data_IF_643546630812
#
_entry.id   IF_643546630812
#
_cell.length_a   1.000
_cell.length_b   1.000
_cell.length_c   1.000
_cell.angle_alpha   90.00
_cell.angle_beta   90.00
_cell.angle_gamma   90.00
#
_symmetry.space_group_name_H-M   'P 1'
#
loop_
_entity.id
_entity.type
_entity.pdbx_description
1 polymer ?
#
# COMPACT_ATOMS: atom_id res chain seq x y z
N UNK A 1 64.33 -48.05 -48.88
CA UNK A 1 63.12 -46.99 -49.34
C UNK A 1 62.08 -46.95 -47.98
N UNK A 2 62.45 -45.40 -47.76
CA UNK A 2 61.93 -45.01 -46.67
C UNK A 2 60.25 -44.20 -46.88
N UNK A 3 59.31 -44.66 -46.37
CA UNK A 3 57.96 -44.69 -46.38
C UNK A 3 57.78 -43.41 -45.26
N UNK A 4 57.55 -42.27 -46.25
CA UNK A 4 56.96 -41.08 -45.49
C UNK A 4 55.59 -40.94 -45.11
N UNK A 5 55.14 -41.15 -43.62
CA UNK A 5 53.64 -41.25 -43.39
C UNK A 5 53.03 -39.82 -42.88
N UNK A 6 51.98 -39.65 -43.64
CA UNK A 6 51.80 -37.47 -43.35
C UNK A 6 50.34 -37.67 -42.51
N UNK A 7 50.60 -37.05 -40.99
CA UNK A 7 50.13 -37.23 -40.14
C UNK A 7 49.04 -35.56 -40.27
N UNK A 8 48.11 -35.76 -40.61
CA UNK A 8 47.00 -34.94 -40.61
C UNK A 8 46.65 -34.71 -39.38
N UNK A 9 46.80 -33.60 -38.82
CA UNK A 9 46.18 -33.33 -37.87
C UNK A 9 44.53 -32.35 -37.56
N UNK A 10 43.58 -32.92 -37.17
CA UNK A 10 41.88 -32.22 -36.98
C UNK A 10 42.33 -31.25 -36.00
N UNK A 11 42.02 -29.86 -36.39
CA UNK A 11 42.19 -29.19 -35.59
C UNK A 11 40.26 -28.97 -35.13
N UNK A 12 40.32 -28.80 -34.29
CA UNK A 12 38.74 -29.07 -33.84
C UNK A 12 38.39 -27.73 -32.56
N UNK A 13 37.84 -26.74 -33.55
CA UNK A 13 37.60 -25.18 -33.01
C UNK A 13 36.32 -25.73 -32.26
N UNK A 14 36.35 -25.50 -30.98
CA UNK A 14 35.71 -25.39 -29.98
C UNK A 14 34.52 -23.97 -30.04
N UNK A 15 33.27 -23.88 -30.49
CA UNK A 15 32.61 -22.74 -30.40
C UNK A 15 32.04 -22.67 -28.89
N UNK A 16 33.14 -21.92 -27.90
CA UNK A 16 32.27 -21.38 -26.83
C UNK A 16 31.36 -20.83 -26.76
N UNK A 17 29.80 -21.48 -27.00
CA UNK A 17 28.65 -20.11 -26.78
C UNK A 17 28.58 -20.14 -25.18
N UNK A 18 28.91 -18.70 -24.88
CA UNK A 18 29.09 -17.92 -23.63
C UNK A 18 27.46 -17.32 -23.82
N UNK A 19 26.37 -18.02 -23.41
CA UNK A 19 25.08 -17.65 -22.69
C UNK A 19 25.33 -16.74 -21.73
N UNK A 20 25.27 -15.11 -22.27
CA UNK A 20 25.23 -14.04 -22.01
C UNK A 20 23.49 -13.57 -21.33
N UNK A 21 23.58 -14.49 -19.58
CA UNK A 21 22.30 -14.54 -18.61
C UNK A 21 22.65 -12.63 -18.40
N UNK A 22 21.59 -12.28 -19.33
CA UNK A 22 21.27 -10.49 -18.90
C UNK A 22 20.80 -11.21 -17.68
N UNK A 23 21.34 -10.20 -16.60
CA UNK A 23 20.93 -10.03 -14.54
C UNK A 23 20.04 -9.02 -14.90
N UNK A 24 18.38 -9.71 -15.47
CA UNK A 24 17.94 -8.45 -15.27
C UNK A 24 17.67 -8.24 -13.63
N UNK A 25 18.08 -6.90 -13.31
CA UNK A 25 17.81 -6.45 -12.17
C UNK A 25 16.25 -6.38 -11.64
N UNK A 26 15.67 -7.10 -10.95
CA UNK A 26 14.50 -7.53 -10.41
C UNK A 26 14.18 -6.17 -9.96
N UNK A 27 13.29 -5.56 -10.58
CA UNK A 27 12.58 -4.61 -9.88
C UNK A 27 11.82 -4.20 -8.79
N UNK A 28 12.07 -3.68 -8.38
CA UNK A 28 11.81 -3.91 -6.62
C UNK A 28 11.07 -2.77 -6.30
N UNK A 29 9.73 -2.97 -5.44
CA UNK A 29 8.75 -2.12 -5.09
C UNK A 29 9.33 -1.34 -3.87
N UNK A 30 10.82 -1.41 -3.91
CA UNK A 30 11.11 -0.27 -3.04
C UNK A 30 11.48 1.00 -3.41
N UNK A 31 11.57 2.18 -2.38
CA UNK A 31 11.81 3.34 -2.99
C UNK A 31 10.70 4.39 -2.19
N UNK A 32 10.77 5.54 -2.74
CA UNK A 32 9.77 6.64 -2.11
C UNK A 32 9.26 6.66 -3.12
N UNK A 33 7.93 7.07 -2.80
CA UNK A 33 6.27 6.86 -3.87
C UNK A 33 5.26 7.82 -2.78
N UNK A 34 4.89 8.62 -4.20
CA UNK A 34 3.89 9.31 -4.34
C UNK A 34 2.81 9.69 -4.69
N UNK A 35 0.97 9.33 -4.14
CA UNK A 35 0.05 9.55 -5.15
C UNK A 35 0.07 10.09 -6.15
N UNK A 36 -0.16 9.46 -7.72
CA UNK A 36 -0.21 10.00 -8.65
C UNK A 36 -0.73 11.39 -9.26
N UNK A 37 -2.19 10.73 -8.50
CA UNK A 37 -3.24 12.11 -8.80
C UNK A 37 -4.32 12.45 -7.18
N UNK A 38 -3.93 14.15 -6.68
CA UNK A 38 -5.21 13.88 -5.70
C UNK A 38 -6.07 12.98 -5.57
N UNK A 39 -6.45 12.44 -4.42
CA UNK A 39 -7.50 11.55 -4.64
C UNK A 39 -7.67 11.09 -3.10
N UNK A 40 -8.46 11.70 -2.08
CA UNK A 40 -9.16 11.59 -1.18
C UNK A 40 -10.23 10.61 0.09
N UNK A 41 -10.67 10.34 -1.54
CA UNK A 41 -11.93 8.96 -1.78
C UNK A 41 -11.58 7.76 -2.51
N UNK A 42 -12.32 7.11 -1.81
CA UNK A 42 -12.05 5.57 -2.39
C UNK A 42 -13.07 5.64 -3.82
N UNK A 43 -12.87 4.96 -4.71
CA UNK A 43 -13.41 4.67 -5.50
C UNK A 43 -13.29 3.69 -6.25
N UNK A 44 -14.64 2.66 -6.36
CA UNK A 44 -14.65 1.12 -6.71
C UNK A 44 -14.24 1.34 -8.39
N UNK A 45 -12.92 0.09 -8.27
CA UNK A 45 -12.25 0.19 -9.73
C UNK A 45 -13.05 -0.09 -10.88
N UNK A 46 -14.31 -0.42 -11.13
CA UNK A 46 -14.67 -0.98 -12.40
C UNK A 46 -15.96 0.39 -12.75
N UNK A 47 -15.80 1.42 -11.72
CA UNK A 47 -16.71 2.99 -11.87
C UNK A 47 -18.21 2.65 -11.41
N UNK A 48 -18.55 1.34 -10.98
CA UNK A 48 -19.80 0.89 -10.11
C UNK A 48 -20.11 2.22 -8.63
N UNK A 49 -21.03 2.24 -8.56
CA UNK A 49 -21.30 3.45 -7.10
C UNK A 49 -20.84 2.27 -5.88
N UNK A 50 -20.67 2.70 -4.89
CA UNK A 50 -20.32 2.01 -4.09
C UNK A 50 -21.53 1.45 -3.37
N UNK A 51 -21.14 0.38 -2.98
CA UNK A 51 -22.13 -1.20 -2.62
C UNK A 51 -22.79 -1.09 -1.28
N UNK A 52 -23.29 -0.13 -0.54
CA UNK A 52 -23.11 0.37 1.03
C UNK A 52 -24.38 -0.39 0.99
N UNK A 53 -24.44 -0.87 2.44
CA UNK A 53 -25.62 -1.31 3.11
C UNK A 53 -26.69 0.15 3.62
N UNK A 54 -27.34 -0.40 4.23
CA UNK A 54 -28.44 0.44 5.15
C UNK A 54 -27.36 1.45 5.81
N UNK A 55 -26.73 0.65 6.96
CA UNK A 55 -25.51 0.82 8.36
C UNK A 55 -24.66 1.87 7.39
N UNK A 56 -24.34 1.23 6.33
CA UNK A 56 -23.22 2.34 5.60
C UNK A 56 -23.24 3.72 5.03
N UNK A 57 -24.44 3.22 4.51
CA UNK A 57 -25.21 4.78 3.60
C UNK A 57 -25.48 5.77 4.55
N UNK A 58 -26.04 4.83 5.97
CA UNK A 58 -25.94 6.29 6.93
C UNK A 58 -24.82 6.98 8.11
N UNK A 59 -24.02 6.05 7.67
CA UNK A 59 -22.86 6.04 8.30
C UNK A 59 -22.23 7.44 7.14
N UNK A 60 -22.09 7.08 6.32
CA UNK A 60 -21.22 8.17 5.06
C UNK A 60 -22.27 9.34 4.56
N UNK A 61 -23.47 9.10 5.20
CA UNK A 61 -24.23 10.46 5.18
C UNK A 61 -24.30 11.68 5.92
N UNK A 62 -23.97 10.61 7.34
CA UNK A 62 -23.65 11.43 8.61
C UNK A 62 -22.33 12.57 8.52
N UNK A 63 -21.30 11.15 7.93
CA UNK A 63 -20.02 11.94 7.93
C UNK A 63 -20.03 13.24 6.54
N UNK A 64 -20.67 13.15 6.09
CA UNK A 64 -20.87 14.21 4.67
C UNK A 64 -21.41 15.31 5.46
N UNK A 65 -22.67 15.02 6.25
CA UNK A 65 -23.14 16.03 7.02
C UNK A 65 -22.43 16.93 7.75
N UNK A 66 -21.45 16.12 8.68
CA UNK A 66 -20.21 16.88 9.82
C UNK A 66 -18.98 17.18 8.74
N UNK A 67 -18.57 17.11 7.97
CA UNK A 67 -17.92 17.66 7.13
C UNK A 67 -18.02 18.69 6.55
N UNK A 68 -19.23 18.96 6.13
CA UNK A 68 -19.77 19.90 5.81
C UNK A 68 -19.80 21.40 6.50
N UNK A 69 -20.13 20.83 7.80
CA UNK A 69 -20.08 21.71 8.86
C UNK A 69 -18.59 22.19 9.43
N UNK A 70 -17.91 21.37 9.21
CA UNK A 70 -16.54 21.34 9.52
C UNK A 70 -16.33 20.62 11.24
N UNK A 71 -17.27 20.14 11.07
CA UNK A 71 -17.41 19.23 12.65
C UNK A 71 -16.12 18.11 12.62
N UNK A 72 -15.11 17.93 12.36
CA UNK A 72 -14.57 17.01 12.70
C UNK A 72 -14.75 16.13 14.13
N UNK A 73 -14.57 16.62 15.01
CA UNK A 73 -14.97 16.14 16.04
C UNK A 73 -15.74 15.00 16.02
N UNK A 74 -16.85 14.66 15.64
CA UNK A 74 -17.97 14.41 15.65
C UNK A 74 -18.03 12.97 14.56
N UNK A 75 -16.74 12.95 13.58
CA UNK A 75 -16.72 11.96 12.75
C UNK A 75 -14.77 11.64 12.54
N UNK A 76 -14.18 12.81 12.67
CA UNK A 76 -12.76 12.36 12.11
C UNK A 76 -11.89 12.67 13.06
N UNK A 77 -11.43 11.44 13.69
CA UNK A 77 -10.14 11.87 14.83
C UNK A 77 -8.98 12.47 14.64
N UNK A 78 -8.70 12.15 12.81
CA UNK A 78 -7.39 12.96 12.43
C UNK A 78 -7.39 14.38 12.23
N UNK A 79 -8.53 14.44 11.35
CA UNK A 79 -8.59 16.07 11.21
C UNK A 79 -9.18 16.48 13.00
N UNK A 80 -9.55 16.13 13.85
CA UNK A 80 -9.99 16.76 15.01
C UNK A 80 -8.88 16.91 15.70
N UNK A 81 -8.07 15.64 15.93
CA UNK A 81 -6.63 15.42 17.05
C UNK A 81 -5.40 15.04 17.11
N UNK A 82 -5.56 14.73 15.47
CA UNK A 82 -3.69 13.76 14.75
C UNK A 82 -3.93 12.54 15.15
N UNK A 83 -5.09 12.28 15.33
CA UNK A 83 -4.93 10.13 15.78
C UNK A 83 -4.63 9.98 14.62
N UNK A 84 -3.76 8.62 14.20
CA UNK A 84 -3.74 8.13 12.86
C UNK A 84 -4.74 7.90 11.59
N UNK A 85 -4.57 7.99 10.63
CA UNK A 85 -5.68 7.73 9.90
C UNK A 85 -6.23 6.24 9.28
N UNK A 86 -4.97 5.31 9.67
CA UNK A 86 -5.38 3.98 9.73
C UNK A 86 -5.13 3.78 8.39
N UNK A 87 -5.05 2.16 8.01
CA UNK A 87 -5.18 1.46 6.48
C UNK A 87 -6.48 1.89 6.30
N UNK A 88 -7.12 1.73 4.63
CA UNK A 88 -6.10 1.73 3.56
C UNK A 88 -5.95 3.82 4.08
N UNK A 89 -6.97 4.70 4.44
CA UNK A 89 -6.63 5.65 4.14
C UNK A 89 -5.33 6.39 4.53
N UNK A 90 -4.53 5.79 5.04
CA UNK A 90 -2.88 6.33 4.95
C UNK A 90 -2.57 6.23 3.16
N UNK A 91 -2.76 5.19 2.66
CA UNK A 91 -2.58 5.56 0.84
C UNK A 91 -2.71 6.42 0.35
N UNK A 92 -3.58 7.43 1.18
CA UNK A 92 -4.62 8.43 0.29
C UNK A 92 -3.75 9.88 0.46
N UNK A 93 -3.29 9.82 1.35
CA UNK A 93 -2.62 11.12 2.04
C UNK A 93 -1.65 11.83 0.82
N UNK A 94 -1.43 12.89 0.70
CA UNK A 94 -0.90 13.54 -0.21
C UNK A 94 1.08 13.38 0.15
N UNK A 95 1.10 13.15 0.94
CA UNK A 95 2.82 12.79 1.75
C UNK A 95 3.14 11.84 0.71
N UNK A 96 4.52 11.68 0.95
CA UNK A 96 5.15 10.38 0.59
C UNK A 96 5.14 9.14 0.96
N UNK A 97 5.63 8.00 0.79
CA UNK A 97 5.87 7.06 1.42
C UNK A 97 7.10 6.38 0.85
N UNK A 98 7.85 5.88 1.74
CA UNK A 98 8.87 4.81 1.54
C UNK A 98 8.31 3.08 2.04
N UNK A 99 8.59 2.58 0.88
CA UNK A 99 8.68 1.00 0.99
C UNK A 99 10.40 0.18 1.04
N UNK A 100 10.51 -0.25 2.21
CA UNK A 100 11.52 -0.78 2.28
C UNK A 100 11.82 -2.77 3.08
N UNK A 101 12.03 -3.60 2.42
CA UNK A 101 12.05 -4.97 3.15
C UNK A 101 13.18 -5.41 3.71
N UNK A 102 12.67 -6.26 4.64
CA UNK A 102 13.37 -7.27 5.79
C UNK A 102 13.25 -8.81 5.52
N UNK A 103 13.87 -9.71 6.09
CA UNK A 103 13.90 -10.49 5.70
C UNK A 103 12.68 -11.25 6.31
N UNK A 104 12.18 -10.72 6.94
CA UNK A 104 11.09 -11.71 7.74
C UNK A 104 9.51 -10.19 7.90
N UNK A 105 10.07 -8.78 7.22
CA UNK A 105 8.91 -8.14 6.97
C UNK A 105 8.89 -6.78 5.77
N UNK A 106 8.18 -6.86 5.19
CA UNK A 106 7.82 -5.38 4.28
C UNK A 106 7.66 -4.09 5.03
N UNK A 107 8.28 -3.12 5.57
CA UNK A 107 7.83 -2.00 6.10
C UNK A 107 7.34 -1.03 5.05
N UNK A 108 6.19 0.15 5.40
CA UNK A 108 5.69 1.39 4.42
C UNK A 108 5.63 2.30 5.54
N UNK A 109 6.98 3.33 5.27
CA UNK A 109 7.02 4.18 6.53
C UNK A 109 6.81 5.53 5.61
N UNK A 110 5.49 5.99 6.46
CA UNK A 110 5.00 7.62 5.98
C UNK A 110 5.57 8.77 6.43
N UNK A 111 5.72 9.87 5.87
CA UNK A 111 6.34 11.01 6.00
C UNK A 111 5.37 11.37 7.50
N UNK A 112 3.92 11.41 6.70
CA UNK A 112 3.17 12.12 7.71
C UNK A 112 3.09 10.85 9.45
N UNK A 113 3.43 12.21 10.42
CA UNK A 113 3.81 11.88 11.57
C UNK A 113 4.87 10.43 12.01
N UNK A 114 5.80 10.21 10.95
CA UNK A 114 6.91 8.79 11.02
C UNK A 114 6.23 7.45 11.14
N UNK A 115 4.59 7.62 10.83
CA UNK A 115 3.72 6.12 11.09
C UNK A 115 4.46 5.11 10.06
N UNK A 116 4.88 4.32 10.67
CA UNK A 116 5.21 3.05 10.25
C UNK A 116 3.84 1.71 10.40
N UNK A 117 3.72 1.08 8.76
CA UNK A 117 3.44 0.06 8.82
C UNK A 117 3.95 -1.20 8.46
N UNK A 118 3.83 -1.93 9.38
CA UNK A 118 4.41 -3.48 8.93
C UNK A 118 3.88 -4.35 8.40
N UNK A 119 3.87 -4.95 7.67
CA UNK A 119 3.38 -6.22 6.91
C UNK A 119 4.67 -7.60 7.40
N UNK A 120 4.02 -8.10 8.01
CA UNK A 120 4.99 -9.61 8.44
C UNK A 120 4.75 -10.74 7.12
N UNK A 121 5.64 -10.79 6.55
CA UNK A 121 6.25 -11.86 5.69
C UNK A 121 6.87 -13.38 6.22
N UNK A 122 7.02 -13.45 7.21
CA UNK A 122 7.42 -14.54 8.02
C UNK A 122 6.26 -15.93 7.76
N UNK A 123 6.59 -16.65 7.41
CA UNK A 123 5.68 -17.87 6.69
C UNK A 123 5.23 -18.57 8.07
N UNK A 124 6.23 -18.28 9.18
CA UNK A 124 6.01 -19.41 10.05
C UNK A 124 4.64 -18.38 11.48
N UNK A 125 4.70 -17.33 10.83
CA UNK A 125 3.36 -16.30 12.05
C UNK A 125 2.38 -16.66 11.12
N UNK A 126 1.18 -16.84 11.96
CA UNK A 126 -0.21 -16.40 11.52
C UNK A 126 -0.68 -15.42 11.34
N UNK A 127 -1.66 -14.62 10.85
CA UNK A 127 -2.53 -13.79 10.75
C UNK A 127 -4.12 -14.28 11.40
N UNK A 128 -3.97 -13.78 12.95
CA UNK A 128 -5.02 -14.26 14.02
C UNK A 128 -5.51 -13.19 14.01
N UNK A 129 -6.45 -13.24 14.16
CA UNK A 129 -7.45 -11.75 15.06
C UNK A 129 -7.17 -11.46 16.78
N UNK A 130 -6.91 -10.37 16.35
CA UNK A 130 -6.29 -9.69 18.30
C UNK A 130 -7.33 -9.39 18.92
N UNK A 131 -7.46 -9.29 20.33
CA UNK A 131 -8.04 -9.44 20.87
C UNK A 131 -8.57 -7.69 21.18
N UNK A 132 -7.98 -7.11 20.61
CA UNK A 132 -8.06 -5.17 20.48
C UNK A 132 -7.27 -5.08 18.85
N UNK A 133 -8.35 -4.35 18.20
CA UNK A 133 -7.91 -3.26 16.99
C UNK A 133 -7.21 -2.16 17.00
N UNK A 134 -6.57 -2.33 15.83
CA UNK A 134 -5.29 -1.95 15.82
C UNK A 134 -5.76 -0.49 14.56
N UNK A 135 -5.27 0.43 14.49
CA UNK A 135 -5.58 1.48 13.41
C UNK A 135 -4.88 1.21 11.72
N UNK A 136 -4.05 0.53 11.80
CA UNK A 136 -3.49 -0.27 10.61
C UNK A 136 -3.73 -1.48 10.53
N UNK A 137 -4.58 -2.15 10.87
CA UNK A 137 -4.72 -3.46 11.37
C UNK A 137 -3.53 -4.74 11.42
N UNK A 138 -3.67 -5.60 11.88
CA UNK A 138 -2.66 -6.64 11.51
C UNK A 138 -2.23 -7.04 9.91
N UNK A 139 -1.31 -6.80 10.08
CA UNK A 139 -0.53 -7.37 8.28
C UNK A 139 0.27 -8.44 7.68
N UNK A 140 -0.14 -9.34 7.30
CA UNK A 140 0.44 -10.63 6.54
C UNK A 140 0.60 -10.50 5.43
N UNK A 141 1.63 -10.80 4.94
CA UNK A 141 2.04 -10.72 3.37
C UNK A 141 2.94 -11.96 3.25
N UNK A 142 2.73 -12.08 1.70
CA UNK A 142 3.61 -13.45 1.18
C UNK A 142 3.71 -12.54 -0.50
N UNK A 143 5.09 -13.33 -1.46
CA UNK A 143 4.99 -12.62 -2.29
C UNK A 143 4.43 -13.77 -3.79
N UNK A 144 3.59 -13.29 -4.54
CA UNK A 144 3.29 -14.05 -5.39
C UNK A 144 4.45 -13.74 -6.65
N UNK A 145 5.64 -13.57 -7.28
CA UNK A 145 6.24 -13.37 -7.76
C UNK A 145 6.91 -12.08 -7.56
N UNK A 146 6.41 -11.16 -8.63
CA UNK A 146 6.87 -9.56 -7.99
C UNK A 146 5.69 -8.78 -7.43
N UNK A 147 4.62 -9.71 -7.10
CA UNK A 147 3.23 -8.73 -6.29
C UNK A 147 3.59 -9.16 -5.05
N UNK A 148 2.99 -8.15 -4.52
CA UNK A 148 3.16 -8.57 -2.73
C UNK A 148 1.56 -8.58 -2.35
N UNK A 149 1.23 -9.61 -2.09
CA UNK A 149 -0.22 -9.81 -1.20
C UNK A 149 -0.05 -9.49 0.18
N UNK A 150 -0.94 -8.90 0.10
CA UNK A 150 -1.11 -8.53 2.17
C UNK A 150 -2.65 -8.59 2.35
N UNK A 151 -2.65 -9.41 3.35
CA UNK A 151 -3.81 -9.63 4.20
C UNK A 151 -3.79 -8.51 5.33
N UNK A 152 -4.79 -8.06 5.38
CA UNK A 152 -5.18 -7.22 6.81
C UNK A 152 -6.30 -7.20 7.70
N UNK A 153 -6.36 -7.39 8.78
CA UNK A 153 -7.50 -7.54 9.75
C UNK A 153 -7.50 -6.80 10.92
N UNK A 154 -8.75 -6.89 11.92
CA UNK A 154 -8.06 -6.36 13.20
C UNK A 154 -8.15 -4.85 13.42
N UNK A 155 -9.24 -4.40 12.66
CA UNK A 155 -9.06 -2.20 12.55
C UNK A 155 -9.91 -2.15 13.76
N UNK A 156 -9.77 -1.01 14.42
CA UNK A 156 -10.54 -0.68 15.48
C UNK A 156 -11.57 0.24 14.35
N UNK A 157 -12.79 -0.18 15.34
CA UNK A 157 -14.07 0.86 14.89
C UNK A 157 -14.13 1.99 15.44
N UNK A 158 -14.78 3.16 14.88
CA UNK A 158 -14.32 4.69 14.05
C UNK A 158 -12.83 5.35 13.61
N UNK A 159 -12.79 4.57 12.77
CA UNK A 159 -12.23 5.21 11.43
C UNK A 159 -12.76 4.99 10.39
N UNK A 160 -12.17 5.87 9.63
CA UNK A 160 -12.14 6.19 8.45
C UNK A 160 -11.73 5.30 7.17
N UNK A 161 -11.88 4.55 5.88
CA UNK A 161 -11.24 4.20 5.36
C UNK A 161 -10.80 5.12 4.19
N UNK A 162 -11.59 6.19 4.05
CA UNK A 162 -11.10 8.05 3.22
C UNK A 162 -11.31 8.94 3.93
N UNK A 163 -11.90 9.68 3.36
CA UNK A 163 -12.03 10.93 3.93
C UNK A 163 -13.94 10.76 4.85
N UNK A 164 -14.28 10.07 4.25
CA UNK A 164 -15.84 10.41 4.99
C UNK A 164 -16.41 8.97 4.95
N UNK A 165 -15.34 7.79 4.50
CA UNK A 165 -16.40 5.89 4.66
C UNK A 165 -16.12 5.65 5.62
N UNK A 166 -16.82 5.16 6.29
CA UNK A 166 -16.96 4.36 7.71
C UNK A 166 -16.20 3.33 7.70
N UNK A 167 -15.41 2.59 9.06
CA UNK A 167 -15.72 1.58 8.81
C UNK A 167 -16.04 0.46 9.89
N UNK A 168 -16.38 -1.16 10.11
CA UNK A 168 -16.79 -1.59 11.47
C UNK A 168 -15.34 -2.37 11.83
N UNK A 169 -15.36 -3.10 12.78
CA UNK A 169 -14.67 -3.97 13.42
C UNK A 169 -14.11 -5.49 12.08
N UNK A 170 -15.16 -5.42 11.59
CA UNK A 170 -15.29 -7.16 10.55
C UNK A 170 -14.39 -6.12 9.45
N UNK A 171 -13.81 -5.01 9.14
CA UNK A 171 -13.24 -4.97 7.84
C UNK A 171 -11.97 -5.45 7.38
N UNK A 172 -11.93 -5.99 6.05
CA UNK A 172 -10.69 -6.67 6.04
C UNK A 172 -10.43 -5.88 4.56
N UNK A 173 -8.99 -6.45 4.60
CA UNK A 173 -8.34 -5.53 3.32
C UNK A 173 -7.51 -6.89 2.98
N UNK A 174 -7.19 -6.80 1.02
CA UNK A 174 -6.73 -7.69 0.62
C UNK A 174 -5.90 -7.10 -0.39
N UNK A 175 -4.89 -6.32 -0.26
CA UNK A 175 -4.05 -5.50 -0.97
C UNK A 175 -3.30 -6.41 -1.85
N UNK A 176 -2.82 -5.90 -3.26
CA UNK A 176 -1.76 -6.92 -4.22
C UNK A 176 -1.39 -5.23 -4.94
N UNK A 177 0.16 -5.32 -4.33
CA UNK A 177 1.11 -3.97 -4.32
C UNK A 177 1.98 -4.28 -5.59
N UNK A 178 1.91 -4.05 -6.79
CA UNK A 178 3.32 -4.06 -7.94
C UNK A 178 3.69 -3.37 -8.54
N UNK A 179 4.80 -2.93 -9.13
CA UNK A 179 5.18 -2.48 -10.16
C UNK A 179 4.29 -2.65 -11.47
N UNK A 180 3.63 -1.53 -12.11
CA UNK A 180 3.69 -1.82 -13.14
C UNK A 180 4.52 -1.15 -14.51
N UNK A 181 5.39 -0.48 -14.17
CA UNK A 181 6.71 -0.33 -14.55
C UNK A 181 7.51 0.55 -13.67
N UNK A 182 8.80 0.78 -14.17
CA UNK A 182 9.60 1.28 -12.87
C UNK A 182 10.13 2.31 -12.00
N UNK A 183 8.77 3.35 -12.68
CA UNK A 183 8.35 4.28 -11.69
C UNK A 183 6.89 4.16 -11.55
N UNK A 184 6.41 3.60 -11.62
CA UNK A 184 4.68 3.20 -11.34
C UNK A 184 4.31 2.10 -10.57
N UNK A 185 3.59 2.33 -9.31
CA UNK A 185 3.43 1.49 -8.42
C UNK A 185 1.70 1.68 -8.34
N UNK A 186 1.08 0.37 -8.53
CA UNK A 186 -0.27 -0.26 -8.45
C UNK A 186 -0.05 -0.80 -6.80
N UNK A 187 -1.29 -0.24 -6.14
CA UNK A 187 -2.35 -1.28 -4.89
C UNK A 187 -3.75 -1.09 -5.55
N UNK A 188 -3.93 -2.52 -5.73
CA UNK A 188 -5.31 -2.93 -5.76
C UNK A 188 -5.79 -3.24 -4.31
N UNK A 189 -6.80 -3.08 -3.78
CA UNK A 189 -7.27 -2.98 -2.32
C UNK A 189 -8.77 -3.67 -3.00
N UNK A 190 -8.98 -5.03 -2.38
CA UNK A 190 -10.34 -5.95 -2.20
C UNK A 190 -10.53 -5.09 -0.71
N UNK A 191 -12.22 -4.54 -0.51
CA UNK A 191 -12.29 -4.45 0.52
C UNK A 191 -13.24 -4.83 1.07
N UNK A 192 -13.51 -5.35 2.67
CA UNK A 192 -14.80 -6.42 2.73
C UNK A 192 -15.04 -6.25 4.16
N UNK A 193 -16.33 -5.52 4.31
CA UNK A 193 -16.98 -5.26 5.56
C UNK A 193 -18.53 -5.17 5.60
N UNK A 194 -18.90 -6.48 5.90
CA UNK A 194 -20.09 -7.13 5.78
C UNK A 194 -21.28 -5.86 6.78
N UNK A 195 -20.90 -5.10 7.68
CA UNK A 195 -21.84 -4.20 8.60
C UNK A 195 -21.96 -3.21 7.58
N UNK A 196 -20.83 -2.49 6.21
CA UNK A 196 -20.49 -1.11 5.84
C UNK A 196 -21.26 -1.38 4.23
N UNK A 197 -20.65 -2.79 3.14
CA UNK A 197 -20.84 -3.03 2.50
C UNK A 197 -21.82 -4.16 2.07
N UNK A 198 -22.44 -4.31 1.08
CA UNK A 198 -23.09 -5.23 0.96
C UNK A 198 -22.42 -7.00 -0.03
N UNK A 199 -21.25 -6.15 -0.74
CA UNK A 199 -20.39 -7.04 -1.03
C UNK A 199 -19.06 -6.91 -1.18
N UNK A 200 -17.83 -7.34 -1.88
CA UNK A 200 -16.27 -6.67 -1.38
C UNK A 200 -16.79 -6.15 -2.91
N UNK A 201 -15.95 -5.19 -3.01
CA UNK A 201 -14.88 -3.67 -3.51
C UNK A 201 -13.89 -4.09 -3.98
N UNK A 202 -13.36 -3.58 -4.95
CA UNK A 202 -12.11 -3.11 -4.97
C UNK A 202 -11.75 -1.68 -5.74
N UNK A 203 -10.61 -1.35 -4.85
CA UNK A 203 -10.04 0.54 -5.23
C UNK A 203 -8.85 0.02 -5.87
N UNK A 204 -8.21 0.97 -6.91
CA UNK A 204 -6.94 1.35 -7.29
C UNK A 204 -6.46 2.09 -7.44
N UNK A 205 -5.45 2.44 -6.33
CA UNK A 205 -4.12 3.66 -5.56
C UNK A 205 -3.13 3.20 -6.62
N UNK A 206 -2.72 4.22 -7.32
CA UNK A 206 -1.33 4.29 -8.13
C UNK A 206 -0.62 5.49 -7.70
N UNK A 207 1.14 5.62 -7.58
CA UNK A 207 1.83 5.79 -7.35
C UNK A 207 3.31 6.41 -8.01
N UNK A 208 3.82 7.24 -7.95
CA UNK A 208 4.87 7.88 -8.84
C UNK A 208 6.34 7.97 -7.44
N UNK A 209 7.28 7.06 -8.71
CA UNK A 209 8.27 6.99 -7.95
C UNK A 209 8.83 8.35 -7.75
N UNK A 210 9.80 8.75 -6.50
CA UNK A 210 9.97 10.26 -5.88
C UNK A 210 11.70 9.62 -5.95
N UNK A 211 12.58 10.41 -6.39
CA UNK A 211 13.68 10.69 -5.93
C UNK A 211 14.17 10.30 -4.37
N UNK A 212 15.08 9.13 -4.08
CA UNK A 212 15.57 8.83 -2.90
C UNK A 212 16.20 9.69 -1.88
N UNK A 213 15.83 10.97 -2.17
CA UNK A 213 16.42 12.74 -1.37
C UNK A 213 15.41 12.08 0.00
N UNK A 214 16.20 13.39 0.72
CA UNK A 214 15.44 13.71 2.65
C UNK A 214 14.31 13.15 2.18
N UNK A 215 13.73 11.87 3.41
CA UNK A 215 12.41 11.43 3.24
C UNK A 215 12.26 12.15 5.04
N UNK A 216 11.28 13.66 5.31
CA UNK A 216 11.27 14.85 6.06
C UNK A 216 10.16 14.24 7.15
N UNK A 217 9.82 14.54 7.73
CA UNK A 217 8.70 14.68 9.11
C UNK A 217 7.56 15.29 8.67
N UNK A 218 6.63 14.78 8.66
CA UNK A 218 5.35 15.97 8.51
C UNK A 218 4.81 15.47 9.87
N UNK A 219 4.57 16.38 11.26
CA UNK A 219 4.47 16.12 12.20
C UNK A 219 2.84 17.02 12.45
N UNK A 220 1.59 16.25 12.42
CA UNK A 220 0.43 16.84 12.57
C UNK A 220 0.21 17.94 13.45
N UNK A 221 0.61 17.59 15.08
CA UNK A 221 0.54 18.71 15.89
C UNK A 221 1.67 19.91 15.45
N UNK A 222 2.19 20.22 14.59
CA UNK A 222 3.26 21.36 14.14
C UNK A 222 2.53 21.82 13.46
N UNK A 223 1.80 21.46 12.64
CA UNK A 223 1.39 21.50 11.47
C UNK A 223 -0.58 22.40 12.04
N UNK A 224 -1.10 21.83 13.19
CA UNK A 224 -1.50 22.56 13.53
C UNK A 224 -1.47 23.99 14.82
N UNK A 225 -0.49 23.53 14.85
CA UNK A 225 0.20 25.28 15.26
C UNK A 225 0.56 25.84 14.30
N UNK A 226 0.82 25.74 13.56
CA UNK A 226 1.14 26.87 12.28
C UNK A 226 -0.15 26.98 11.06
N UNK A 227 -1.63 26.91 11.93
CA UNK A 227 -2.98 26.91 11.07
C UNK A 227 -2.93 26.37 10.04
N UNK A 228 -2.08 25.38 9.78
CA UNK A 228 -2.41 24.34 8.91
C UNK A 228 -3.56 22.77 9.43
N UNK A 229 -3.67 22.44 8.41
CA UNK A 229 -4.87 21.80 8.58
C UNK A 229 -4.26 20.48 8.60
N UNK A 230 -4.35 19.19 9.80
CA UNK A 230 -3.71 17.85 10.10
C UNK A 230 -3.41 17.44 9.32
N UNK A 231 -3.83 17.20 7.77
CA UNK A 231 -4.16 15.88 6.79
C UNK A 231 -3.25 17.31 5.80
N UNK A 232 -2.12 17.03 4.97
CA UNK A 232 -1.84 18.18 4.19
C UNK A 232 -2.93 18.47 3.01
N UNK A 233 -3.30 19.20 2.47
CA UNK A 233 -4.04 18.85 1.38
C UNK A 233 -3.62 18.32 -0.18
N UNK A 234 -3.89 18.08 -0.91
CA UNK A 234 -4.00 17.56 -2.24
C UNK A 234 -4.13 18.50 -3.10
#
# INVERSE_FOLDING_TARGET
>A
MIARGAIRGAISVLLSITCAQALHASQTIEGVWKLARPQVLLEPADGSPLPLTEAGRKGYEANKAYAAKGDYESYDMTMARCSSPGAPRLMLTPDRFRIFTRPAAVYIMFEWNRLLRQVDIDPRNKLEMPDWGTVTGLNKGHWEGDVLVVESLGFNRKRLLDNLLPNSEELRLLERIRLVDVNTLEDRITITDPEIFTKPWDAVLRYKRQPDEVFPEDVCLDRKAAGQPPLPKN
#
